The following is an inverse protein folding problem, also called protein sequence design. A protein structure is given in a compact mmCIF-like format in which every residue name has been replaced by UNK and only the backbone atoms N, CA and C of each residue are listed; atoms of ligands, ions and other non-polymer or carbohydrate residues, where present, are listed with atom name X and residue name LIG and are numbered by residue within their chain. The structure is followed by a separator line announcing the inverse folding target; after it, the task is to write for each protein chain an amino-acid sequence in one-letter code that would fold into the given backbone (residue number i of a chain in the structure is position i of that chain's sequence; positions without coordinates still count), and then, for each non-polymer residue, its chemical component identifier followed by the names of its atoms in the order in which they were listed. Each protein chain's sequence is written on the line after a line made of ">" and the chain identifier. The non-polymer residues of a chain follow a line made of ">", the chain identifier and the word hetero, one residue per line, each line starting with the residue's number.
data_IF_147179684141
#
_entry.id   IF_147179684141
#
_cell.length_a   1.000
_cell.length_b   1.000
_cell.length_c   1.000
_cell.angle_alpha   90.00
_cell.angle_beta   90.00
_cell.angle_gamma   90.00
#
_symmetry.space_group_name_H-M   'P 1'
#
loop_
_entity.id
_entity.type
_entity.pdbx_description
1 polymer ?
#
# COMPACT_ATOMS: atom_id res chain seq x y z
N UNK A 1 -5.80 -12.21 27.37
CA UNK A 1 -4.26 -11.22 26.69
C UNK A 1 -5.35 -10.58 25.46
N UNK A 2 -6.31 -9.95 25.41
CA UNK A 2 -6.25 -9.30 23.82
C UNK A 2 -5.40 -8.13 23.59
N UNK A 3 -4.70 -7.27 24.32
CA UNK A 3 -3.95 -6.20 24.29
C UNK A 3 -2.47 -6.53 23.68
N UNK A 4 -2.21 -7.69 23.23
CA UNK A 4 -1.89 -8.12 22.28
C UNK A 4 -1.72 -7.36 20.79
N UNK A 5 -3.03 -7.72 20.40
CA UNK A 5 -3.93 -7.75 19.21
C UNK A 5 -3.53 -6.18 18.81
N UNK A 6 -3.64 -5.30 19.68
CA UNK A 6 -3.26 -3.89 19.51
C UNK A 6 -2.04 -3.48 18.85
N UNK A 7 -0.79 -4.28 18.81
CA UNK A 7 0.31 -4.31 18.82
C UNK A 7 0.49 -4.48 17.51
N UNK A 8 0.07 -5.74 16.73
CA UNK A 8 -0.12 -5.56 15.67
C UNK A 8 -0.91 -4.88 14.46
N UNK A 9 -1.47 -4.02 15.25
CA UNK A 9 -2.15 -2.73 14.29
C UNK A 9 -1.60 -2.46 13.02
N UNK A 10 -2.18 -2.79 11.65
CA UNK A 10 -1.61 -2.67 10.65
C UNK A 10 -1.48 -3.39 9.71
N UNK A 11 -1.35 -5.02 10.33
CA UNK A 11 -0.54 -5.77 9.72
C UNK A 11 -1.78 -6.78 9.81
N UNK A 12 -2.38 -7.36 8.11
CA UNK A 12 -3.62 -8.10 8.01
C UNK A 12 -3.16 -9.40 7.14
N UNK A 13 -3.72 -9.92 7.30
CA UNK A 13 -3.88 -11.20 6.47
C UNK A 13 -4.52 -11.39 4.61
N UNK A 14 -3.92 -11.57 3.88
CA UNK A 14 -4.23 -11.12 2.63
C UNK A 14 -3.80 -12.54 1.49
N UNK A 15 -4.66 -13.01 0.46
CA UNK A 15 -4.08 -13.53 -0.41
C UNK A 15 -4.55 -12.36 -2.12
N UNK A 16 -3.56 -12.96 -2.76
CA UNK A 16 -4.63 -12.00 -4.43
C UNK A 16 -5.47 -12.95 -4.69
N UNK A 17 -5.98 -12.22 -5.37
CA UNK A 17 -7.04 -12.59 -6.36
C UNK A 17 -6.80 -13.90 -7.20
N UNK A 18 -7.97 -14.94 -7.67
CA UNK A 18 -7.43 -15.41 -8.98
C UNK A 18 -7.65 -14.74 -10.06
N UNK A 19 -7.83 -13.92 -10.29
CA UNK A 19 -7.97 -13.18 -12.03
C UNK A 19 -6.30 -12.57 -11.83
N UNK A 20 -5.84 -12.05 -10.74
CA UNK A 20 -4.28 -11.66 -10.59
C UNK A 20 -3.45 -12.15 -12.00
N UNK A 21 -2.99 -11.04 -12.67
CA UNK A 21 -1.84 -11.48 -13.50
C UNK A 21 -0.31 -11.34 -12.90
N UNK A 22 -0.02 -11.22 -11.80
CA UNK A 22 1.44 -11.36 -10.67
C UNK A 22 1.31 -12.27 -9.93
N UNK A 23 2.68 -12.75 -9.52
CA UNK A 23 2.49 -14.04 -8.68
C UNK A 23 2.26 -13.95 -7.93
N UNK A 24 2.98 -12.72 -7.01
CA UNK A 24 2.76 -11.93 -5.57
C UNK A 24 2.91 -10.55 -5.44
N UNK A 25 2.47 -9.97 -4.67
CA UNK A 25 2.58 -8.66 -4.21
C UNK A 25 4.03 -8.03 -3.63
N UNK A 26 4.41 -7.07 -3.68
CA UNK A 26 5.67 -6.59 -2.97
C UNK A 26 5.24 -5.52 -1.95
N UNK A 27 6.37 -5.66 -1.08
CA UNK A 27 6.29 -4.52 0.00
C UNK A 27 5.76 -2.98 -0.02
N UNK A 28 5.20 -2.87 0.20
CA UNK A 28 4.44 -0.91 -0.12
C UNK A 28 3.89 -0.61 -1.32
N UNK A 29 3.59 -2.44 -2.40
CA UNK A 29 2.54 -2.21 -3.47
C UNK A 29 1.40 -1.78 -2.83
N UNK A 30 1.14 -0.63 -4.22
CA UNK A 30 -0.77 -0.55 -3.49
C UNK A 30 -1.29 -1.22 -3.93
N UNK A 31 -2.57 -1.67 -3.02
CA UNK A 31 -3.37 -2.97 -3.38
C UNK A 31 -4.95 -2.09 -3.43
N UNK A 32 -5.55 -2.82 -3.88
CA UNK A 32 -7.03 -2.77 -3.75
C UNK A 32 -7.87 -4.11 -3.62
N UNK A 33 -8.73 -3.84 -2.02
CA UNK A 33 -9.21 -5.08 -1.68
C UNK A 33 -10.48 -5.31 -2.79
N UNK A 34 -10.86 -6.97 -2.91
CA UNK A 34 -11.44 -7.12 -3.51
C UNK A 34 -12.84 -7.85 -3.04
N UNK A 35 -12.42 -8.40 -2.17
CA UNK A 35 -13.50 -9.04 -1.10
C UNK A 35 -12.68 -9.11 0.04
N UNK A 36 -13.78 -9.72 1.50
CA UNK A 36 -13.31 -10.17 2.93
C UNK A 36 -14.20 -11.22 2.70
N UNK A 37 -13.46 -12.96 2.70
CA UNK A 37 -14.32 -13.85 2.61
C UNK A 37 -14.50 -14.16 4.09
N UNK A 38 -14.83 -12.83 5.23
CA UNK A 38 -15.06 -13.27 6.56
C UNK A 38 -14.27 -14.68 7.60
N UNK A 39 -12.91 -14.78 6.89
CA UNK A 39 -12.25 -16.05 7.35
C UNK A 39 -10.99 -15.27 7.83
N UNK A 40 -11.03 -13.82 8.25
CA UNK A 40 -10.07 -13.01 8.39
C UNK A 40 -8.71 -13.11 7.04
N UNK A 41 -8.85 -13.79 6.20
CA UNK A 41 -8.21 -13.44 5.20
C UNK A 41 -8.86 -12.42 3.67
N UNK A 42 -7.95 -11.27 3.68
CA UNK A 42 -8.70 -10.43 2.31
C UNK A 42 -7.87 -10.80 1.28
N UNK A 43 -8.66 -10.82 0.16
CA UNK A 43 -8.57 -10.74 -1.19
C UNK A 43 -8.51 -9.29 -1.46
N UNK A 44 -7.22 -9.06 -2.03
CA UNK A 44 -6.52 -8.15 -2.80
C UNK A 44 -6.17 -8.58 -4.42
N UNK A 45 -5.78 -6.84 -5.56
CA UNK A 45 -5.53 -6.70 -6.40
C UNK A 45 -4.26 -5.73 -6.40
N UNK A 46 -3.57 -5.95 -7.61
CA UNK A 46 -2.71 -4.33 -7.85
C UNK A 46 -3.40 -3.35 -7.60
N UNK A 47 -3.73 -2.01 -6.92
CA UNK A 47 -4.23 -0.75 -7.35
C UNK A 47 -4.33 -0.41 -8.91
N UNK A 48 -5.29 0.17 -9.18
CA UNK A 48 -5.07 0.60 -10.38
C UNK A 48 -4.19 2.16 -10.57
N UNK A 49 -3.65 2.67 -11.57
CA UNK A 49 -3.62 3.81 -11.80
C UNK A 49 -4.62 5.15 -11.71
N UNK A 50 -3.53 5.74 -10.68
CA UNK A 50 -4.92 6.96 -10.17
C UNK A 50 -6.35 6.56 -9.15
N UNK A 51 -5.62 5.71 -8.31
CA UNK A 51 -6.80 5.56 -7.86
C UNK A 51 -6.46 5.18 -6.16
N UNK A 52 -7.39 5.47 -5.20
CA UNK A 52 -6.91 5.73 -3.77
C UNK A 52 -6.96 3.70 -3.59
N UNK A 53 -5.58 3.43 -3.15
CA UNK A 53 -5.43 2.25 -2.66
C UNK A 53 -6.43 1.92 -1.16
N UNK A 54 -6.42 0.58 -1.09
CA UNK A 54 -7.25 0.69 0.29
C UNK A 54 -5.73 -0.44 1.33
N UNK A 55 -4.99 -0.73 0.79
CA UNK A 55 -3.67 -1.19 1.27
C UNK A 55 -2.43 -1.11 0.92
N UNK A 56 -1.43 -1.60 1.83
CA UNK A 56 0.06 -1.59 0.81
C UNK A 56 0.51 -2.30 1.68
N UNK A 57 1.40 -3.76 0.52
CA UNK A 57 1.82 -4.96 0.65
C UNK A 57 2.83 -5.06 1.95
N UNK A 58 2.69 -5.48 2.67
CA UNK A 58 3.51 -6.30 3.85
C UNK A 58 5.39 -6.80 3.58
N UNK A 59 5.71 -7.20 4.68
CA UNK A 59 6.82 -8.31 3.93
C UNK A 59 6.77 -9.60 3.45
N UNK A 60 5.36 -9.79 3.80
CA UNK A 60 5.37 -11.10 3.49
C UNK A 60 4.31 -11.28 2.33
N UNK A 61 4.91 -11.10 0.90
CA UNK A 61 4.36 -11.60 -0.06
C UNK A 61 2.83 -11.91 0.07
N UNK A 62 1.50 -11.72 -0.49
CA UNK A 62 0.50 -11.96 -1.17
C UNK A 62 0.47 -12.78 -2.26
N UNK A 63 0.20 -14.22 -1.97
CA UNK A 63 0.08 -15.11 -3.48
C UNK A 63 -1.11 -15.23 -3.65
N UNK A 64 -2.11 -16.02 -4.80
CA UNK A 64 -2.93 -16.64 -4.98
C UNK A 64 -2.95 -17.81 -4.11
N UNK A 65 -2.33 -18.70 -3.76
CA UNK A 65 -2.61 -19.91 -2.94
C UNK A 65 -2.00 -19.52 -1.56
N UNK A 66 -1.07 -18.71 -1.15
CA UNK A 66 -0.55 -18.38 -0.30
C UNK A 66 -0.75 -17.09 0.87
N UNK A 67 -1.87 -16.80 1.96
CA UNK A 67 -1.38 -15.69 2.62
C UNK A 67 -0.46 -14.85 3.08
N UNK A 68 -0.40 -13.87 2.39
CA UNK A 68 0.81 -12.71 2.92
C UNK A 68 0.63 -11.64 3.92
N UNK A 69 1.02 -10.62 4.17
CA UNK A 69 0.88 -9.69 5.08
C UNK A 69 0.69 -8.06 3.82
N UNK A 70 -0.59 -6.95 4.86
CA UNK A 70 -0.83 -6.09 3.91
C UNK A 70 -0.79 -5.04 5.45
N UNK A 71 -0.92 -4.08 4.75
CA UNK A 71 -1.15 -2.28 5.91
C UNK A 71 -2.12 -1.49 5.31
N UNK A 72 -2.97 -1.69 6.42
CA UNK A 72 -3.77 -0.09 6.06
C UNK A 72 -2.91 1.23 5.60
N UNK A 73 -3.32 2.06 4.40
CA UNK A 73 -2.54 2.97 5.01
C UNK A 73 -2.49 4.20 5.68
N UNK A 74 -1.01 4.04 6.42
CA UNK A 74 -1.33 5.13 7.79
C UNK A 74 0.02 5.32 8.08
N UNK A 75 0.00 6.33 8.74
CA UNK A 75 1.40 7.28 8.98
C UNK A 75 2.30 6.20 9.39
N UNK A 76 3.62 6.07 8.45
CA UNK A 76 4.57 5.44 8.69
C UNK A 76 4.55 3.92 8.43
N UNK A 77 3.34 3.42 7.55
CA UNK A 77 3.09 2.58 6.57
C UNK A 77 4.11 2.45 5.19
N UNK A 78 4.75 1.29 5.24
CA UNK A 78 5.59 1.22 3.73
C UNK A 78 5.15 1.43 2.64
N UNK A 79 5.71 1.96 1.66
CA UNK A 79 5.17 2.65 -0.03
C UNK A 79 6.08 2.28 -0.93
N UNK A 80 6.05 2.04 -1.78
CA UNK A 80 6.81 1.52 -3.18
C UNK A 80 7.33 2.48 -3.82
N UNK A 81 8.04 3.25 -4.23
CA UNK A 81 8.29 4.16 -5.03
C UNK A 81 8.93 3.64 -6.65
N UNK A 82 8.12 4.44 -7.54
CA UNK A 82 8.57 3.96 -8.71
C UNK A 82 9.25 5.29 -9.39
N UNK A 83 9.43 6.47 -8.50
CA UNK A 83 10.43 7.53 -9.16
C UNK A 83 10.81 8.35 -8.24
N UNK A 84 11.35 9.54 -8.81
CA UNK A 84 12.53 10.35 -7.44
C UNK A 84 11.24 10.85 -6.62
N UNK A 85 11.18 11.20 -5.49
CA UNK A 85 10.29 11.86 -4.50
C UNK A 85 11.08 12.78 -3.44
N UNK A 86 11.03 13.90 -3.03
CA UNK A 86 11.27 14.30 -1.94
C UNK A 86 10.11 14.65 -0.58
N UNK A 87 11.27 14.61 0.85
CA UNK A 87 10.00 14.40 1.85
C UNK A 87 8.95 15.66 1.64
N UNK A 88 7.53 15.67 1.54
CA UNK A 88 6.60 16.33 1.75
C UNK A 88 6.14 16.13 0.50
N UNK A 89 6.63 15.47 -0.27
CA UNK A 89 6.13 15.05 -1.81
C UNK A 89 4.57 14.56 -1.77
N UNK A 90 3.43 14.92 -2.09
CA UNK A 90 2.11 14.17 -2.39
C UNK A 90 2.68 12.98 -3.53
N UNK A 91 1.84 12.00 -3.61
CA UNK A 91 1.82 10.83 -3.97
C UNK A 91 0.84 10.06 -4.43
N UNK A 92 1.24 9.24 -5.65
CA UNK A 92 0.17 9.11 -6.66
C UNK A 92 0.26 7.72 -6.62
N UNK A 93 -0.78 7.05 -7.29
CA UNK A 93 -0.22 5.04 -7.78
C UNK A 93 -0.39 5.27 -9.03
N UNK A 94 0.74 5.22 -9.74
CA UNK A 94 0.74 4.90 -10.88
C UNK A 94 2.21 3.31 -11.55
N UNK A 95 1.49 2.30 -11.91
CA UNK A 95 2.64 1.49 -12.30
C UNK A 95 2.73 0.73 -11.35
N UNK A 96 1.49 0.61 -10.75
CA UNK A 96 1.87 -0.45 -9.48
C UNK A 96 2.64 -0.02 -8.14
N UNK A 97 2.90 1.37 -8.31
CA UNK A 97 3.59 1.76 -7.12
C UNK A 97 3.43 2.96 -6.94
N UNK A 98 4.33 4.05 -5.82
CA UNK A 98 3.96 5.50 -5.89
C UNK A 98 5.01 6.14 -6.53
N UNK A 99 4.24 7.46 -7.01
CA UNK A 99 5.06 8.42 -7.77
C UNK A 99 4.60 10.01 -7.27
N UNK A 100 5.43 10.90 -7.70
CA UNK A 100 4.47 11.91 -6.93
C UNK A 100 3.63 12.55 -7.91
N UNK A 101 2.45 13.07 -7.24
CA UNK A 101 1.55 13.44 -7.73
C UNK A 101 1.62 14.32 -8.85
N UNK A 102 0.69 14.40 -9.77
CA UNK A 102 0.91 15.42 -10.52
C UNK A 102 -0.32 16.26 -10.61
N UNK A 103 -0.86 16.92 -11.27
CA UNK A 103 -2.02 18.11 -10.85
C UNK A 103 -3.17 17.24 -11.30
N UNK A 104 -4.49 17.82 -10.87
CA UNK A 104 -5.47 16.80 -11.00
C UNK A 104 -5.32 15.38 -10.46
N UNK A 105 -4.61 14.67 -9.76
CA UNK A 105 -4.63 13.99 -9.73
C UNK A 105 -4.65 12.89 -8.38
N UNK A 106 -4.96 12.23 -8.16
CA UNK A 106 -5.71 11.63 -6.79
C UNK A 106 -4.31 11.64 -5.79
N UNK A 107 -3.92 12.23 -5.14
CA UNK A 107 -3.44 12.16 -4.19
C UNK A 107 -3.72 11.49 -3.05
N UNK A 108 -2.52 10.36 -2.43
CA UNK A 108 -3.14 9.49 -1.85
C UNK A 108 -2.49 9.42 -0.51
N UNK A 109 -0.86 9.59 -0.45
CA UNK A 109 0.03 9.95 1.29
C UNK A 109 0.66 11.49 0.63
N UNK A 110 1.67 11.55 1.54
CA UNK A 110 3.07 12.38 1.15
C UNK A 110 3.97 11.18 1.58
N UNK A 111 5.27 11.15 0.71
CA UNK A 111 6.69 11.21 1.34
C UNK A 111 7.06 11.40 2.56
N UNK A 112 7.47 10.42 3.90
CA UNK A 112 8.08 11.09 5.17
C UNK A 112 9.32 11.27 4.90
N UNK A 113 10.38 10.76 3.84
CA UNK A 113 11.59 10.88 3.41
C UNK A 113 11.90 10.91 1.88
N UNK A 114 12.68 11.44 1.51
CA UNK A 114 13.92 11.33 -0.14
C UNK A 114 13.59 10.10 -0.21
N UNK A 115 13.87 9.64 -1.67
CA UNK A 115 13.71 8.02 -2.34
C UNK A 115 13.87 8.41 -3.36
N UNK A 116 14.06 7.11 -4.27
CA UNK A 116 14.36 7.04 -5.71
C UNK A 116 13.32 5.73 -6.23
N UNK A 117 13.30 5.84 -7.27
CA UNK A 117 12.74 4.38 -7.97
C UNK A 117 13.39 3.29 -7.52
N UNK A 118 12.32 2.33 -6.90
CA UNK A 118 12.75 1.09 -6.23
C UNK A 118 12.98 1.62 -4.45
N UNK A 119 12.92 2.28 -4.51
CA UNK A 119 12.70 2.62 -2.55
C UNK A 119 11.95 2.22 -2.47
N UNK A 120 11.82 1.93 -0.65
CA UNK A 120 10.99 2.12 0.06
C UNK A 120 11.05 3.04 0.99
N UNK A 121 9.69 3.44 1.11
CA UNK A 121 9.98 5.03 2.17
C UNK A 121 8.52 4.83 3.47
N UNK A 122 8.78 5.92 4.12
CA UNK A 122 7.31 5.74 4.99
C UNK A 122 6.18 6.80 4.28
N UNK A 123 4.75 6.29 4.93
CA UNK A 123 4.03 7.26 4.44
C UNK A 123 3.79 8.05 5.21
N UNK A 124 3.56 9.17 4.74
CA UNK A 124 3.11 10.34 5.87
C UNK A 124 1.88 10.76 5.39
N UNK A 125 0.88 11.89 6.49
CA UNK A 125 -0.35 12.19 6.17
C UNK A 125 -0.59 13.06 4.92
N UNK A 126 -1.15 13.15 4.34
CA UNK A 126 -1.22 14.78 3.59
C UNK A 126 -1.67 15.56 4.32
N UNK A 127 -0.94 16.92 4.87
CA UNK A 127 -1.08 17.90 5.56
C UNK A 127 -2.78 18.82 5.19
N UNK A 128 -3.57 18.97 6.52
CA UNK A 128 -4.43 19.75 6.30
C UNK A 128 -4.29 20.73 6.11
N UNK A 129 -4.75 21.85 5.15
CA UNK A 129 -4.68 23.27 5.43
C UNK A 129 -6.18 23.78 5.74
N UNK A 130 -5.75 24.31 6.93
CA UNK A 130 -7.22 25.19 7.86
C UNK A 130 -7.27 26.85 7.39
#
# INVERSE_FOLDING_TARGET
>A
MASTSFLTLGAMRAKLDMSATVSNTGTGQPLTMVSDNGAGVIVVLPCANDTVPDYVGGTAPCQKAVAGSIHPIYPGAPISLGGTVVKGDKLMVSGGQFVKATSGKKAVCCAASDGGAGDIVQAAPIPVVA
#
